data_IF_460464186720
#
_entry.id   IF_460464186720
#
_cell.length_a   1.000
_cell.length_b   1.000
_cell.length_c   1.000
_cell.angle_alpha   90.00
_cell.angle_beta   90.00
_cell.angle_gamma   90.00
#
_symmetry.space_group_name_H-M   'P 1'
#
loop_
_entity.id
_entity.type
_entity.pdbx_description
1 polymer ?
#
# COMPACT_ATOMS: atom_id res chain seq x y z
N UNK A 1 -0.04 8.27 -39.40
CA UNK A 1 -0.96 8.16 -38.77
C UNK A 1 -0.91 6.69 -39.16
N UNK A 2 -1.36 6.06 -40.16
CA UNK A 2 -1.26 4.42 -41.54
C UNK A 2 -0.04 3.53 -40.15
N UNK A 3 1.11 4.14 -40.55
CA UNK A 3 2.47 3.54 -40.29
C UNK A 3 2.06 3.53 -38.13
N UNK A 4 1.75 3.84 -37.53
CA UNK A 4 1.67 3.85 -35.91
C UNK A 4 0.39 2.88 -35.53
N UNK A 5 -0.87 3.27 -36.38
CA UNK A 5 -1.79 2.44 -36.26
C UNK A 5 -1.07 1.09 -36.81
N UNK A 6 -0.62 1.04 -37.70
CA UNK A 6 -0.40 -0.59 -37.94
C UNK A 6 1.11 -1.30 -37.11
N UNK A 7 1.77 -0.60 -36.22
CA UNK A 7 2.54 -0.89 -35.28
C UNK A 7 1.94 -1.18 -34.03
N UNK A 8 0.95 -0.68 -33.35
CA UNK A 8 -0.07 -1.11 -32.60
C UNK A 8 -0.30 -2.32 -32.56
N UNK A 9 -1.17 -2.52 -33.60
CA UNK A 9 -1.80 -3.62 -33.61
C UNK A 9 -0.55 -4.43 -34.15
N UNK A 10 0.86 -4.60 -34.36
CA UNK A 10 1.98 -5.77 -33.93
C UNK A 10 2.38 -6.38 -32.90
N UNK A 11 1.59 -5.15 -31.35
CA UNK A 11 1.95 -5.34 -30.12
C UNK A 11 0.98 -7.04 -29.92
N UNK A 12 -0.18 -6.73 -30.08
CA UNK A 12 -0.88 -8.12 -30.05
C UNK A 12 0.04 -9.45 -30.73
N UNK A 13 0.56 -9.59 -31.77
CA UNK A 13 1.16 -10.50 -32.07
C UNK A 13 2.76 -11.18 -30.82
N UNK A 14 3.01 -10.04 -30.42
CA UNK A 14 4.41 -10.74 -29.14
C UNK A 14 3.78 -10.61 -28.02
N UNK A 15 3.74 -12.38 -27.45
CA UNK A 15 3.17 -12.28 -26.16
C UNK A 15 3.63 -11.84 -24.63
N UNK A 16 5.14 -10.86 -24.86
CA UNK A 16 6.04 -10.80 -24.36
C UNK A 16 5.21 -8.87 -24.09
N UNK A 17 5.06 -8.28 -24.89
CA UNK A 17 3.86 -7.05 -24.93
C UNK A 17 2.29 -7.36 -24.60
N UNK A 18 2.20 -8.17 -24.81
CA UNK A 18 0.27 -8.66 -24.38
C UNK A 18 0.66 -8.89 -23.18
N UNK A 19 1.87 -9.36 -22.18
CA UNK A 19 1.57 -9.71 -21.02
C UNK A 19 2.48 -8.45 -19.84
N UNK A 20 2.86 -7.61 -21.05
CA UNK A 20 3.49 -6.65 -20.50
C UNK A 20 1.89 -5.47 -20.27
N UNK A 21 1.06 -5.45 -21.54
CA UNK A 21 0.11 -4.56 -21.57
C UNK A 21 -0.65 -4.78 -20.34
N UNK A 22 -1.17 -6.34 -20.39
CA UNK A 22 -2.15 -6.79 -19.29
C UNK A 22 -1.64 -6.09 -17.57
N UNK A 23 -0.05 -6.47 -17.37
CA UNK A 23 0.17 -5.72 -16.20
C UNK A 23 0.26 -4.53 -15.90
N UNK A 24 0.44 -3.22 -17.33
CA UNK A 24 -0.04 -1.73 -16.68
C UNK A 24 -1.21 -1.65 -17.04
N UNK A 25 -2.08 -2.39 -17.65
CA UNK A 25 -3.76 -2.06 -17.40
C UNK A 25 -4.32 -2.85 -16.11
N UNK A 26 -3.86 -3.41 -15.67
CA UNK A 26 -3.99 -4.11 -14.30
C UNK A 26 -3.78 -2.69 -13.08
N UNK A 27 -2.54 -2.69 -13.29
CA UNK A 27 -2.07 -1.16 -11.97
C UNK A 27 -2.53 -0.12 -12.64
N UNK A 28 -3.23 0.13 -13.49
CA UNK A 28 -4.17 1.09 -13.50
C UNK A 28 -5.47 0.93 -13.54
N UNK A 29 -5.55 -0.33 -13.56
CA UNK A 29 -7.40 -0.30 -13.13
C UNK A 29 -7.47 -0.82 -11.54
N UNK A 30 -6.13 -0.79 -10.56
CA UNK A 30 -5.94 -1.32 -9.21
C UNK A 30 -5.93 0.39 -8.65
N UNK A 31 -5.38 0.98 -9.73
CA UNK A 31 -4.99 2.36 -9.46
C UNK A 31 -6.50 3.44 -9.02
N UNK A 32 -7.15 2.98 -9.95
CA UNK A 32 -8.47 3.99 -10.44
C UNK A 32 -9.48 3.43 -9.43
N UNK A 33 -9.58 1.92 -8.69
CA UNK A 33 -9.80 1.49 -8.06
C UNK A 33 -9.75 1.95 -6.60
N UNK A 34 -8.49 2.00 -6.15
CA UNK A 34 -8.06 2.42 -5.17
C UNK A 34 -8.17 3.82 -4.95
N UNK A 35 -8.55 4.65 -5.64
CA UNK A 35 -8.84 5.79 -5.83
C UNK A 35 -10.39 6.46 -5.42
N UNK A 36 -11.17 5.46 -6.26
CA UNK A 36 -12.71 5.59 -5.96
C UNK A 36 -13.00 5.06 -4.96
N UNK A 37 -12.87 3.56 -4.44
CA UNK A 37 -12.53 2.95 -3.32
C UNK A 37 -12.67 4.05 -1.82
N UNK A 38 -11.19 4.19 -2.06
CA UNK A 38 -10.54 4.79 -0.37
C UNK A 38 -10.31 6.03 -1.19
N UNK A 39 -11.20 7.09 -0.57
CA UNK A 39 -10.68 8.76 -1.13
C UNK A 39 -9.53 9.09 -0.84
N UNK A 40 -8.90 10.53 -1.30
CA UNK A 40 -7.71 10.27 -0.32
C UNK A 40 -7.59 11.05 0.67
N UNK A 41 -8.30 11.58 1.50
CA UNK A 41 -8.51 11.99 2.63
C UNK A 41 -8.36 10.64 3.56
N UNK A 42 -9.53 9.17 3.17
CA UNK A 42 -9.53 8.72 4.02
C UNK A 42 -8.35 7.78 3.86
N UNK A 43 -7.62 7.65 2.98
CA UNK A 43 -6.67 6.88 2.60
C UNK A 43 -4.96 7.52 4.01
N UNK A 44 -5.36 8.75 3.73
CA UNK A 44 -4.30 9.60 4.60
C UNK A 44 -4.73 9.40 6.25
N UNK A 45 -6.43 9.01 6.31
CA UNK A 45 -7.01 8.92 7.82
C UNK A 45 -6.63 7.26 8.08
N UNK A 46 -6.55 6.59 7.43
CA UNK A 46 -5.61 4.91 7.54
C UNK A 46 -4.65 4.55 7.55
N UNK A 47 -4.23 5.71 6.90
CA UNK A 47 -2.46 5.19 6.97
C UNK A 47 -2.00 6.16 8.51
N UNK A 48 -2.16 7.46 8.39
CA UNK A 48 -1.59 8.31 9.62
C UNK A 48 -2.59 8.23 10.53
N UNK A 49 -3.79 7.90 11.12
CA UNK A 49 -5.03 7.91 11.86
C UNK A 49 -3.77 7.59 13.61
N UNK A 50 -4.49 7.38 14.33
CA UNK A 50 -4.52 7.02 16.01
C UNK A 50 -5.18 5.49 16.02
N UNK A 51 -4.47 5.14 17.45
CA UNK A 51 -4.97 3.84 17.70
C UNK A 51 -6.89 3.69 17.34
N UNK A 52 -7.56 4.98 17.74
CA UNK A 52 -9.00 4.97 17.35
C UNK A 52 -9.39 4.34 16.15
N UNK A 53 -8.40 4.64 15.16
CA UNK A 53 -8.87 3.81 13.83
C UNK A 53 -8.66 2.39 13.65
N UNK A 54 -7.56 1.96 14.24
CA UNK A 54 -7.11 0.70 14.34
C UNK A 54 -7.30 -0.44 15.20
N UNK A 55 -8.13 0.33 16.14
CA UNK A 55 -8.06 -0.38 17.67
C UNK A 55 -8.82 -1.76 17.55
N UNK A 56 -9.49 -1.80 16.31
CA UNK A 56 -9.84 -3.78 15.84
C UNK A 56 -9.16 -4.56 15.52
N UNK A 57 -7.77 -3.87 15.12
CA UNK A 57 -7.01 -5.31 14.26
C UNK A 57 -6.17 -5.36 15.19
N UNK A 58 -5.39 -6.38 15.05
CA UNK A 58 -4.29 -7.29 15.75
C UNK A 58 -2.93 -6.22 14.96
N UNK A 59 -2.06 -6.42 16.01
CA UNK A 59 -0.62 -6.37 15.73
C UNK A 59 0.48 -7.36 15.15
N UNK A 60 0.93 -6.85 14.37
CA UNK A 60 1.72 -7.61 13.20
C UNK A 60 1.11 -9.30 13.06
N UNK A 61 -0.11 -8.83 12.27
CA UNK A 61 -0.77 -10.11 12.38
C UNK A 61 -0.39 -10.50 10.94
N UNK A 62 0.39 -11.47 10.30
CA UNK A 62 0.07 -12.39 8.75
C UNK A 62 -1.32 -12.23 8.42
N UNK A 63 -1.07 -12.50 6.97
CA UNK A 63 -2.37 -12.51 5.88
C UNK A 63 -3.64 -13.48 6.51
N UNK A 64 -4.52 -13.85 6.21
CA UNK A 64 -5.54 -15.17 6.76
C UNK A 64 -5.06 -16.34 5.98
N UNK A 65 -5.20 -15.97 4.81
CA UNK A 65 -4.67 -17.11 3.84
C UNK A 65 -3.37 -17.44 3.86
N UNK A 66 -2.60 -17.24 4.78
CA UNK A 66 -1.41 -18.08 5.13
C UNK A 66 -2.38 -19.56 5.99
N UNK A 67 -3.30 -19.80 6.61
CA UNK A 67 -4.00 -20.92 7.09
C UNK A 67 -3.87 -21.84 6.17
N UNK A 68 -3.79 -21.34 4.76
CA UNK A 68 -3.79 -22.63 3.67
C UNK A 68 -2.49 -23.16 3.52
N UNK A 69 -1.53 -22.85 3.90
CA UNK A 69 -0.09 -23.11 3.51
C UNK A 69 0.41 -23.71 4.71
N UNK A 70 -0.34 -23.59 5.74
CA UNK A 70 0.30 -24.04 7.16
C UNK A 70 -0.68 -25.35 7.98
N UNK A 71 0.08 -26.62 8.29
CA UNK A 71 -0.27 -27.64 8.84
C UNK A 71 -0.88 -26.78 10.21
N UNK A 72 -0.27 -25.63 10.70
CA UNK A 72 -1.09 -24.98 12.22
C UNK A 72 -1.49 -23.87 11.88
N UNK A 73 -2.89 -24.12 12.29
CA UNK A 73 -4.01 -23.17 12.17
C UNK A 73 -3.85 -21.85 13.35
N UNK A 74 -3.48 -20.93 12.43
CA UNK A 74 -3.97 -19.60 13.24
C UNK A 74 -5.24 -19.26 13.21
N UNK A 75 -5.64 -18.28 14.48
CA UNK A 75 -6.85 -17.83 14.62
C UNK A 75 -6.85 -16.42 13.54
N UNK A 76 -7.80 -16.20 13.27
CA UNK A 76 -8.46 -15.25 12.77
C UNK A 76 -9.34 -13.91 13.64
N UNK A 77 -8.69 -12.80 13.07
CA UNK A 77 -9.27 -11.91 13.94
C UNK A 77 -11.04 -11.24 13.30
N UNK A 78 -11.22 -11.15 14.40
CA UNK A 78 -12.72 -9.92 14.17
C UNK A 78 -13.58 -9.40 15.15
N UNK A 79 -14.40 -8.29 15.05
CA UNK A 79 -15.07 -7.65 15.70
C UNK A 79 -16.34 -7.70 15.61
N UNK A 80 -17.71 -8.07 16.67
CA UNK A 80 -18.64 -8.30 16.62
C UNK A 80 -19.23 -6.96 17.55
N UNK A 81 -20.42 -6.67 17.23
CA UNK A 81 -21.24 -5.68 17.97
C UNK A 81 -22.60 -5.61 18.29
N UNK A 82 -23.17 -5.04 18.92
CA UNK A 82 -24.42 -5.33 19.55
C UNK A 82 -25.57 -4.18 18.78
N UNK A 83 -24.95 -3.16 18.06
CA UNK A 83 -25.35 -2.35 16.92
C UNK A 83 -25.28 -2.88 15.87
N UNK A 84 -24.72 -3.57 15.55
CA UNK A 84 -24.57 -3.98 14.16
C UNK A 84 -25.37 -5.66 13.87
N UNK A 85 -26.11 -6.00 15.44
CA UNK A 85 -26.62 -7.49 15.52
C UNK A 85 -26.19 -8.33 15.17
N UNK A 86 -24.69 -8.69 15.23
CA UNK A 86 -23.94 -9.78 15.38
C UNK A 86 -23.93 -10.22 16.72
N UNK A 87 -23.96 -9.08 17.47
CA UNK A 87 -24.03 -10.30 19.06
C UNK A 87 -25.44 -9.87 19.62
N UNK A 88 -25.93 -10.84 19.47
CA UNK A 88 -27.43 -11.08 19.95
C UNK A 88 -28.07 -10.40 21.33
N UNK A 89 -28.34 -9.06 21.45
CA UNK A 89 -28.68 -8.36 22.68
C UNK A 89 -30.29 -8.37 22.98
N UNK A 90 -30.82 -9.02 24.12
CA UNK A 90 -32.34 -8.99 24.50
C UNK A 90 -32.29 -7.93 25.82
N UNK A 91 -33.36 -7.13 25.73
CA UNK A 91 -33.22 -6.27 27.05
C UNK A 91 -35.05 -6.58 26.93
N UNK A 92 -34.81 -7.35 28.77
CA UNK A 92 -36.38 -7.05 29.43
C UNK A 92 -36.56 -6.07 30.29
N UNK A 93 -37.44 -5.34 30.04
CA UNK A 93 -38.11 -4.25 31.35
C UNK A 93 -38.53 -4.81 32.38
N UNK A 94 -38.13 -3.97 33.72
CA UNK A 94 -38.19 -4.31 34.95
C UNK A 94 -39.28 -3.42 35.55
N UNK A 95 -39.47 -3.65 36.85
CA UNK A 95 -40.54 -2.46 37.41
C UNK A 95 -39.47 -1.21 37.77
N UNK A 96 -40.63 0.09 37.88
CA UNK A 96 -39.44 1.34 38.18
C UNK A 96 -39.09 1.54 37.53
N UNK A 97 -38.88 1.58 35.85
CA UNK A 97 -38.29 1.80 34.96
C UNK A 97 -36.56 1.48 35.50
N UNK A 98 -36.20 0.18 35.75
CA UNK A 98 -35.19 -0.83 35.64
C UNK A 98 -35.23 -1.63 34.20
N UNK A 99 -33.83 -2.23 34.13
CA UNK A 99 -34.06 -3.27 32.90
C UNK A 99 -33.05 -3.85 32.86
N UNK A 100 -33.08 -4.98 32.62
CA UNK A 100 -31.90 -5.81 31.94
C UNK A 100 -31.65 -6.56 30.81
N UNK A 101 -30.74 -6.66 30.59
CA UNK A 101 -30.10 -6.97 29.29
C UNK A 101 -29.23 -8.51 29.26
N UNK A 102 -29.81 -8.90 28.52
CA UNK A 102 -28.66 -10.23 28.00
C UNK A 102 -28.21 -9.83 26.29
N UNK A 103 -26.47 -9.92 26.27
CA UNK A 103 -26.14 -10.33 25.43
C UNK A 103 -25.18 -11.41 25.07
N UNK A 104 -25.40 -12.21 24.32
CA UNK A 104 -24.61 -13.27 23.83
C UNK A 104 -24.38 -13.58 22.78
N UNK A 105 -23.02 -13.95 22.63
CA UNK A 105 -22.09 -13.96 21.22
C UNK A 105 -21.28 -15.84 21.13
N UNK A 106 -21.73 -16.23 20.24
CA UNK A 106 -21.34 -17.57 20.27
C UNK A 106 -20.40 -17.88 18.81
N UNK A 107 -18.87 -18.28 18.94
CA UNK A 107 -18.03 -18.63 17.97
C UNK A 107 -17.27 -19.72 17.98
N UNK A 108 -16.97 -20.51 16.69
CA UNK A 108 -15.86 -21.73 16.79
C UNK A 108 -14.84 -21.03 16.85
N UNK A 109 -14.02 -22.32 17.84
CA UNK A 109 -12.56 -22.03 17.62
C UNK A 109 -12.27 -23.31 17.40
N UNK A 110 -11.61 -23.55 16.41
CA UNK A 110 -10.96 -24.38 15.53
C UNK A 110 -9.47 -24.63 15.26
N UNK A 111 -9.15 -23.65 16.33
CA UNK A 111 -6.75 -23.51 16.18
C UNK A 111 -6.30 -23.45 16.74
N UNK A 112 -5.00 -23.77 16.28
CA UNK A 112 -3.83 -24.62 16.90
C UNK A 112 -2.93 -23.42 18.11
N UNK A 113 -3.78 -22.27 18.25
CA UNK A 113 -2.83 -20.88 18.37
C UNK A 113 -3.88 -20.26 18.72
N UNK A 114 -3.60 -19.43 20.70
CA UNK A 114 -4.28 -18.60 21.15
C UNK A 114 -4.43 -17.38 20.28
N UNK A 115 -6.03 -16.89 20.77
CA UNK A 115 -5.40 -15.14 19.86
C UNK A 115 -4.33 -14.62 21.14
N UNK A 116 -4.07 -13.19 20.15
CA UNK A 116 -3.35 -12.31 21.05
C UNK A 116 -4.35 -11.71 22.08
N UNK A 117 -5.32 -11.35 21.76
CA UNK A 117 -6.21 -10.19 22.46
C UNK A 117 -7.42 -10.70 22.41
N UNK A 118 -8.09 -10.35 23.63
CA UNK A 118 -10.20 -10.02 23.50
C UNK A 118 -9.91 -8.96 24.71
N UNK A 119 -10.70 -7.98 23.45
CA UNK A 119 -10.63 -6.71 24.08
C UNK A 119 -12.45 -6.43 23.87
N UNK A 120 -13.10 -6.21 25.08
CA UNK A 120 -14.74 -5.58 25.38
C UNK A 120 -14.45 -4.14 25.37
N UNK A 121 -15.19 -3.29 24.14
CA UNK A 121 -15.63 -2.10 24.41
C UNK A 121 -16.97 -1.62 24.88
N UNK A 122 -17.23 -1.04 25.60
CA UNK A 122 -18.87 -0.90 26.83
C UNK A 122 -18.87 0.89 25.66
N UNK A 123 -19.94 0.73 25.51
CA UNK A 123 -20.97 2.26 25.61
C UNK A 123 -21.58 2.53 26.34
N UNK A 124 -21.86 2.96 26.95
CA UNK A 124 -23.11 3.20 28.03
C UNK A 124 -23.84 4.33 28.13
N UNK A 125 -25.04 4.47 27.80
CA UNK A 125 -25.70 5.80 27.69
C UNK A 125 -26.69 5.65 29.41
N UNK A 126 -26.76 6.53 30.07
CA UNK A 126 -27.02 6.72 31.71
C UNK A 126 -26.94 8.18 31.92
N UNK A 127 -27.97 9.23 32.85
CA UNK A 127 -27.83 9.95 33.34
C UNK A 127 -27.49 10.00 34.85
N UNK A 128 -27.58 9.23 35.85
CA UNK A 128 -27.19 9.55 37.11
C UNK A 128 -26.49 7.91 37.55
N UNK A 129 -27.36 6.79 37.32
CA UNK A 129 -27.08 5.74 37.79
C UNK A 129 -26.35 4.46 37.05
N UNK A 130 -25.11 4.74 37.55
CA UNK A 130 -24.36 3.57 36.29
C UNK A 130 -25.12 1.87 36.42
N UNK A 131 -24.97 1.59 34.68
CA UNK A 131 -25.12 0.40 34.83
C UNK A 131 -24.47 -0.74 35.06
N UNK A 132 -24.48 -1.79 35.40
CA UNK A 132 -24.06 -2.61 35.91
C UNK A 132 -23.46 -3.81 35.25
N UNK A 133 -22.58 -4.67 34.81
CA UNK A 133 -22.63 -5.72 33.57
C UNK A 133 -21.88 -7.09 34.72
N UNK A 134 -22.34 -7.99 34.45
CA UNK A 134 -21.70 -9.74 34.60
C UNK A 134 -21.25 -10.00 33.49
N UNK A 135 -20.23 -10.66 32.97
CA UNK A 135 -19.55 -11.36 31.79
C UNK A 135 -19.35 -13.04 32.61
N UNK A 136 -19.45 -13.80 31.51
CA UNK A 136 -19.34 -15.13 31.67
C UNK A 136 -18.76 -15.67 30.45
N UNK A 137 -17.75 -16.68 30.41
CA UNK A 137 -16.91 -17.25 29.38
C UNK A 137 -17.44 -19.05 29.52
N UNK A 138 -18.35 -19.00 28.19
CA UNK A 138 -18.57 -20.74 28.48
C UNK A 138 -17.75 -21.06 27.16
N UNK A 139 -17.05 -22.31 28.19
CA UNK A 139 -16.20 -23.27 27.25
C UNK A 139 -16.83 -24.75 26.46
N UNK A 140 -16.30 -24.97 25.55
CA UNK A 140 -16.77 -26.38 24.89
C UNK A 140 -16.91 -27.19 25.90
N UNK A 141 -16.28 -27.37 26.96
CA UNK A 141 -16.19 -28.96 27.63
C UNK A 141 -17.58 -28.36 28.85
N UNK A 142 -18.26 -27.29 29.16
CA UNK A 142 -19.64 -26.66 29.74
C UNK A 142 -19.03 -26.25 30.99
N UNK A 143 -17.67 -25.69 31.47
CA UNK A 143 -17.27 -24.95 31.70
C UNK A 143 -17.60 -23.46 32.07
N UNK A 144 -18.48 -22.89 33.23
CA UNK A 144 -18.56 -21.13 33.21
C UNK A 144 -17.48 -20.67 33.74
N UNK A 145 -16.91 -19.91 33.40
CA UNK A 145 -15.56 -18.63 33.86
C UNK A 145 -16.08 -17.50 34.06
N UNK A 146 -16.47 -17.10 35.20
CA UNK A 146 -17.10 -15.73 35.14
C UNK A 146 -15.54 -15.07 35.20
N UNK A 147 -15.80 -13.88 34.24
CA UNK A 147 -15.02 -12.89 33.62
C UNK A 147 -14.88 -11.88 34.48
N UNK A 148 -15.12 -10.63 34.74
CA UNK A 148 -15.71 -9.73 35.28
C UNK A 148 -17.27 -9.25 35.77
N UNK A 149 -17.06 -8.29 36.95
CA UNK A 149 -18.55 -7.76 37.23
C UNK A 149 -18.24 -6.76 37.63
N UNK A 150 -18.51 -5.60 36.68
CA UNK A 150 -18.55 -3.55 36.85
C UNK A 150 -19.33 -2.91 36.91
N UNK A 151 -19.61 -1.81 37.30
CA UNK A 151 -20.00 -0.88 37.06
C UNK A 151 -19.47 -0.27 35.58
N UNK A 152 -20.41 0.34 34.76
CA UNK A 152 -19.86 0.72 33.29
C UNK A 152 -19.72 1.94 33.30
N UNK A 153 -18.90 3.16 32.84
CA UNK A 153 -18.68 4.16 32.63
C UNK A 153 -19.48 4.37 31.33
N UNK A 154 -19.80 5.77 30.86
CA UNK A 154 -20.16 6.25 29.15
C UNK A 154 -19.10 5.37 28.44
N UNK A 155 -18.16 4.98 28.45
CA UNK A 155 -17.25 4.78 27.77
C UNK A 155 -16.31 4.23 28.88
N UNK A 156 -16.36 2.30 28.41
CA UNK A 156 -14.72 1.35 29.15
C UNK A 156 -14.68 0.83 28.22
N UNK A 157 -13.09 0.63 28.12
CA UNK A 157 -12.19 -0.81 27.54
C UNK A 157 -12.17 -1.91 28.79
N UNK A 158 -11.98 -3.36 28.40
CA UNK A 158 -11.87 -4.25 29.04
C UNK A 158 -11.06 -4.86 28.42
N UNK A 159 -9.56 -4.87 28.37
CA UNK A 159 -8.71 -5.97 27.91
C UNK A 159 -8.51 -7.37 29.16
N UNK A 160 -8.73 -8.49 28.76
CA UNK A 160 -8.61 -9.83 29.34
C UNK A 160 -7.59 -9.84 30.22
N UNK A 161 -6.71 -9.71 29.16
CA UNK A 161 -4.81 -9.83 29.90
C UNK A 161 -4.78 -9.13 30.73
N UNK A 162 -5.62 -8.08 31.26
CA UNK A 162 -5.16 -7.06 32.21
C UNK A 162 -5.59 -7.00 33.08
N UNK A 163 -6.59 -8.09 33.70
CA UNK A 163 -7.10 -7.85 34.97
C UNK A 163 -6.81 -9.11 35.87
N UNK A 164 -6.35 -8.52 36.73
CA UNK A 164 -5.62 -9.41 38.45
C UNK A 164 -6.39 -9.40 38.44
N UNK A 165 -7.61 -9.86 39.09
CA UNK A 165 -8.78 -10.45 39.79
C UNK A 165 -9.09 -11.68 39.02
N UNK A 166 -9.31 -11.84 37.34
CA UNK A 166 -9.06 -12.81 36.62
C UNK A 166 -7.83 -13.87 36.39
N UNK A 167 -6.52 -13.19 36.30
CA UNK A 167 -5.85 -14.22 36.67
C UNK A 167 -5.64 -14.68 37.93
N UNK A 168 -5.80 -14.07 39.19
CA UNK A 168 -6.28 -14.83 40.39
C UNK A 168 -7.07 -15.98 40.57
N UNK A 169 -8.45 -16.23 39.31
CA UNK A 169 -9.08 -16.88 39.86
C UNK A 169 -9.15 -18.01 38.30
N UNK A 170 -8.28 -17.82 37.68
CA UNK A 170 -7.84 -18.79 36.91
C UNK A 170 -6.51 -19.85 36.97
N UNK A 171 -5.56 -18.72 38.32
CA UNK A 171 -4.56 -19.01 38.58
C UNK A 171 -3.48 -19.53 37.56
N UNK A 172 -3.24 -18.26 37.03
CA UNK A 172 -2.36 -18.27 35.47
C UNK A 172 -2.47 -17.18 35.49
N UNK A 173 -0.93 -16.75 35.43
CA UNK A 173 -0.36 -15.04 34.46
C UNK A 173 -0.62 -14.97 33.20
N UNK A 174 -0.94 -15.53 32.29
CA UNK A 174 -1.93 -15.46 31.39
C UNK A 174 -2.85 -15.76 31.12
N UNK A 175 -4.11 -15.19 30.63
CA UNK A 175 -5.28 -14.85 30.59
C UNK A 175 -5.32 -15.85 29.82
N UNK A 176 -5.14 -15.78 28.44
CA UNK A 176 -5.68 -16.13 27.46
C UNK A 176 -5.54 -17.43 27.27
N UNK A 177 -4.81 -18.12 27.08
CA UNK A 177 -4.07 -19.67 27.42
C UNK A 177 -5.07 -20.38 28.58
N UNK A 178 -5.25 -19.27 29.71
CA UNK A 178 -6.12 -20.31 30.46
C UNK A 178 -8.07 -20.08 30.02
N UNK A 179 -8.16 -19.02 29.19
CA UNK A 179 -9.57 -18.88 28.85
C UNK A 179 -9.61 -20.36 27.69
N UNK A 180 -8.68 -20.46 27.11
CA UNK A 180 -9.14 -21.56 25.88
C UNK A 180 -8.04 -23.07 26.31
N UNK A 181 -7.38 -23.37 27.94
CA UNK A 181 -7.03 -24.56 27.97
C UNK A 181 -8.30 -25.52 28.72
N UNK A 182 -7.79 -26.21 28.74
CA UNK A 182 -8.40 -27.48 29.88
C UNK A 182 -7.28 -27.32 31.63
N UNK A 183 -7.80 -27.04 32.36
CA UNK A 183 -6.68 -26.20 33.78
C UNK A 183 -6.00 -27.67 34.28
N UNK A 184 -6.46 -28.93 34.11
CA UNK A 184 -5.64 -30.35 34.34
C UNK A 184 -4.66 -30.66 33.19
N UNK A 185 -5.55 -30.54 32.28
CA UNK A 185 -4.37 -31.33 30.98
C UNK A 185 -3.12 -30.18 30.58
N UNK A 186 -3.71 -28.78 30.31
CA UNK A 186 -2.93 -27.31 30.03
C UNK A 186 -3.18 -27.53 28.50
N UNK A 187 -3.85 -28.87 27.61
CA UNK A 187 -4.22 -28.78 26.23
C UNK A 187 -5.09 -27.84 25.76
N UNK A 188 -5.11 -27.10 24.49
CA UNK A 188 -5.98 -26.23 23.91
C UNK A 188 -7.41 -26.85 23.49
N UNK A 189 -8.10 -26.57 23.88
CA UNK A 189 -9.85 -26.41 23.91
C UNK A 189 -10.34 -25.78 22.73
N UNK A 190 -10.60 -26.80 21.74
CA UNK A 190 -10.98 -26.71 20.77
C UNK A 190 -12.78 -26.91 20.56
N UNK A 191 -13.35 -26.08 20.03
CA UNK A 191 -15.31 -26.20 19.73
C UNK A 191 -15.67 -24.96 19.98
N UNK A 192 -17.01 -24.62 19.96
CA UNK A 192 -17.92 -23.76 20.40
C UNK A 192 -17.49 -22.85 21.95
N UNK A 193 -17.54 -21.46 21.92
CA UNK A 193 -17.02 -20.60 23.23
C UNK A 193 -18.23 -19.73 22.59
N UNK A 194 -18.51 -19.26 24.09
CA UNK A 194 -19.98 -18.89 24.12
C UNK A 194 -19.56 -17.29 25.04
N UNK A 195 -19.59 -15.90 24.71
CA UNK A 195 -19.19 -15.13 25.36
C UNK A 195 -20.91 -14.51 26.27
N UNK A 196 -21.30 -14.39 26.89
CA UNK A 196 -22.45 -13.96 27.79
C UNK A 196 -21.86 -13.10 28.45
N UNK A 197 -23.17 -11.68 28.21
CA UNK A 197 -23.24 -10.62 29.14
C UNK A 197 -24.70 -10.28 29.67
N UNK A 198 -24.49 -10.21 31.36
CA UNK A 198 -25.61 -10.04 31.73
C UNK A 198 -25.77 -8.26 32.14
N UNK A 199 -26.15 -7.34 32.40
CA UNK A 199 -26.75 -6.22 32.51
C UNK A 199 -27.78 -5.75 32.49
N UNK A 200 -27.42 -4.79 33.98
CA UNK A 200 -28.58 -4.15 34.76
C UNK A 200 -28.81 -2.90 34.61
N UNK A 201 -29.59 -2.14 34.38
CA UNK A 201 -29.55 -0.88 34.03
C UNK A 201 -30.97 -0.54 35.19
N UNK A 202 -30.29 1.23 35.59
CA UNK A 202 -30.72 1.53 36.69
C UNK A 202 -31.97 2.65 36.59
N UNK A 203 -32.58 3.35 35.23
CA UNK A 203 -33.18 4.46 35.33
C UNK A 203 -33.55 3.83 33.67
N UNK A 204 -35.06 4.79 33.62
CA UNK A 204 -35.34 4.55 32.03
C UNK A 204 -34.53 5.40 31.20
N UNK A 205 -34.37 4.77 30.04
CA UNK A 205 -33.97 5.72 28.66
C UNK A 205 -32.43 4.38 28.61
N UNK A 206 -31.58 4.13 30.21
CA UNK A 206 -30.69 3.60 30.02
C UNK A 206 -30.27 2.63 28.56
N UNK A 207 -29.11 2.65 28.27
CA UNK A 207 -28.88 1.38 27.18
C UNK A 207 -27.26 1.32 27.22
N UNK A 208 -26.62 0.02 26.73
CA UNK A 208 -25.49 -0.80 26.88
C UNK A 208 -25.53 -1.44 25.51
N UNK A 209 -24.38 -0.94 24.66
CA UNK A 209 -23.46 -1.56 23.38
C UNK A 209 -22.26 -1.97 23.75
N UNK A 210 -22.47 -2.97 23.17
CA UNK A 210 -21.11 -3.74 23.64
C UNK A 210 -20.29 -3.82 22.06
N UNK A 211 -19.03 -3.99 21.98
CA UNK A 211 -18.28 -4.52 21.00
C UNK A 211 -17.15 -5.52 21.61
N UNK A 212 -17.33 -6.43 20.83
CA UNK A 212 -15.96 -7.21 20.98
C UNK A 212 -15.27 -7.44 20.15
N UNK A 213 -13.95 -7.26 20.53
CA UNK A 213 -12.93 -7.39 19.43
C UNK A 213 -11.93 -8.88 19.87
N UNK A 214 -11.69 -9.42 19.13
CA UNK A 214 -11.08 -10.70 19.21
C UNK A 214 -9.96 -10.67 18.27
N UNK A 215 -8.49 -10.21 18.66
CA UNK A 215 -7.24 -9.81 17.96
C UNK A 215 -6.59 -11.52 18.04
N UNK A 216 -7.05 -12.24 16.42
CA UNK A 216 -6.20 -13.47 16.63
C UNK A 216 -4.87 -13.10 15.78
N UNK A 217 -4.45 -14.61 15.16
CA UNK A 217 -2.73 -14.27 15.26
C UNK A 217 -2.39 -14.09 13.58
N UNK A 218 -4.10 -14.31 12.71
CA UNK A 218 -3.97 -14.00 11.14
C UNK A 218 -5.16 -12.35 10.90
N UNK A 219 -5.29 -11.90 9.63
CA UNK A 219 -5.68 -11.03 9.76
C UNK A 219 -6.06 -10.55 8.43
N UNK A 220 -7.24 -10.44 7.31
CA UNK A 220 -7.51 -9.98 6.46
C UNK A 220 -6.77 -11.12 5.46
N UNK A 221 -6.37 -9.92 4.22
CA UNK A 221 -5.94 -10.29 2.63
C UNK A 221 -4.44 -10.09 2.73
N UNK A 222 -4.11 -9.15 3.62
CA UNK A 222 -2.45 -8.27 3.88
C UNK A 222 -1.79 -8.45 5.13
N UNK A 223 -2.76 -9.13 6.22
CA UNK A 223 -1.96 -8.76 7.42
C UNK A 223 -2.06 -6.93 7.83
N UNK A 224 -1.59 -7.28 8.94
CA UNK A 224 -1.91 -6.16 9.93
C UNK A 224 0.40 -5.63 10.25
N UNK A 225 0.03 -4.81 10.61
CA UNK A 225 1.81 -4.03 11.11
C UNK A 225 1.65 -3.96 12.62
N UNK A 226 3.21 -3.08 12.67
CA UNK A 226 3.57 -2.75 13.86
C UNK A 226 2.31 -1.82 14.89
N UNK A 227 1.50 -1.03 14.00
CA UNK A 227 0.65 0.01 14.51
C UNK A 227 -0.97 -0.65 14.23
N UNK A 228 -1.20 -1.90 13.92
CA UNK A 228 -2.67 -2.36 13.59
C UNK A 228 -2.73 -1.92 12.46
N UNK A 229 -2.50 -1.23 11.10
CA UNK A 229 -2.91 -0.86 10.28
C UNK A 229 -3.05 -2.31 9.60
N UNK A 230 -4.18 -1.71 8.42
CA UNK A 230 -4.62 -2.90 7.51
C UNK A 230 -3.67 -2.56 6.10
N UNK A 231 -2.58 -3.97 5.97
CA UNK A 231 -1.62 -3.59 4.82
C UNK A 231 -2.62 -3.33 3.27
N UNK A 232 -3.64 -3.77 3.43
CA UNK A 232 -4.45 -4.09 1.74
C UNK A 232 -4.58 -1.95 1.29
N UNK A 233 -4.64 -1.45 2.33
CA UNK A 233 -4.56 -0.13 2.35
C UNK A 233 -3.57 0.86 1.68
N UNK A 234 -2.45 0.84 2.23
CA UNK A 234 -1.06 0.88 1.64
C UNK A 234 -0.85 0.24 0.28
N UNK A 235 -0.76 -0.88 -0.18
CA UNK A 235 -0.38 -1.85 -1.46
C UNK A 235 -1.66 -1.47 -2.10
N UNK A 236 -2.88 -1.05 -1.55
CA UNK A 236 -3.76 -0.48 -3.36
C UNK A 236 -3.06 0.67 -3.35
N UNK A 237 -3.46 1.76 -2.58
CA UNK A 237 -2.82 3.06 -2.70
C UNK A 237 -1.48 3.17 -3.01
N UNK A 238 -0.62 2.77 -3.08
CA UNK A 238 1.12 2.67 -3.64
C UNK A 238 0.85 2.45 -4.56
N UNK A 239 0.26 1.78 -5.87
CA UNK A 239 -0.12 1.70 -7.10
C UNK A 239 -0.63 3.36 -8.07
N UNK A 240 -1.41 4.11 -7.79
CA UNK A 240 -1.17 5.16 -8.28
C UNK A 240 -0.35 5.98 -7.95
N UNK A 241 0.49 6.08 -6.78
CA UNK A 241 1.55 6.73 -6.49
C UNK A 241 2.67 6.44 -7.28
N UNK A 242 3.02 4.63 -7.33
CA UNK A 242 3.92 4.60 -7.80
C UNK A 242 4.12 4.63 -9.35
N UNK A 243 2.55 4.62 -10.09
CA UNK A 243 2.33 4.73 -11.60
C UNK A 243 2.72 6.47 -11.87
N UNK A 244 1.85 6.99 -11.20
CA UNK A 244 2.09 8.63 -11.54
C UNK A 244 3.76 9.16 -10.97
N UNK A 245 4.50 8.87 -9.85
CA UNK A 245 5.81 9.19 -10.20
C UNK A 245 6.62 8.26 -11.50
N UNK A 246 6.63 7.13 -11.52
CA UNK A 246 7.32 6.50 -12.26
C UNK A 246 7.03 6.90 -14.25
N UNK A 247 5.75 7.11 -14.58
CA UNK A 247 5.31 7.43 -15.65
C UNK A 247 5.22 9.44 -16.06
N UNK A 248 5.60 9.48 -14.98
CA UNK A 248 5.30 11.29 -15.05
C UNK A 248 6.67 11.73 -15.18
N UNK A 249 7.89 10.79 -14.36
CA UNK A 249 9.37 10.90 -14.44
C UNK A 249 9.91 10.60 -15.41
N UNK A 250 9.24 9.45 -16.05
CA UNK A 250 9.54 8.82 -17.53
C UNK A 250 9.45 9.85 -18.56
N UNK A 251 8.55 10.47 -18.69
CA UNK A 251 7.83 11.47 -19.70
C UNK A 251 8.15 12.84 -19.72
N UNK A 252 8.36 13.13 -18.60
CA UNK A 252 9.33 14.42 -18.32
C UNK A 252 10.65 14.33 -18.63
N UNK A 253 11.12 13.51 -18.20
CA UNK A 253 12.61 13.33 -18.62
C UNK A 253 12.66 12.76 -20.20
N UNK A 254 11.96 12.14 -20.43
CA UNK A 254 12.20 11.76 -21.94
C UNK A 254 11.91 12.85 -22.93
N UNK A 255 10.94 13.38 -22.66
CA UNK A 255 10.52 14.65 -23.61
C UNK A 255 11.62 15.56 -23.63
N UNK A 256 11.36 16.07 -22.05
CA UNK A 256 12.44 17.35 -22.50
C UNK A 256 13.68 17.11 -22.68
N UNK A 257 14.81 15.47 -22.70
CA UNK A 257 15.68 15.79 -23.11
C UNK A 257 15.38 15.64 -24.33
N UNK A 258 14.87 14.64 -24.85
CA UNK A 258 14.49 14.83 -26.48
C UNK A 258 14.61 16.62 -27.30
N UNK A 259 13.91 17.06 -26.72
CA UNK A 259 14.16 18.58 -27.16
C UNK A 259 14.47 19.62 -27.06
N UNK A 260 15.38 18.97 -25.89
CA UNK A 260 16.74 19.98 -25.54
C UNK A 260 18.14 19.36 -26.56
N UNK A 261 18.07 18.50 -27.23
CA UNK A 261 18.93 17.46 -27.37
C UNK A 261 18.75 17.79 -28.99
N UNK A 262 17.13 18.25 -29.37
CA UNK A 262 16.98 18.69 -31.02
C UNK A 262 17.59 19.60 -31.36
N UNK A 263 16.73 20.54 -30.21
CA UNK A 263 17.37 22.24 -30.01
C UNK A 263 18.53 22.57 -29.67
N UNK A 264 19.77 21.59 -29.51
CA UNK A 264 21.26 22.04 -29.36
C UNK A 264 21.73 21.74 -30.77
N UNK A 265 21.26 20.44 -31.72
CA UNK A 265 21.89 19.61 -32.62
C UNK A 265 21.77 20.87 -33.67
N UNK A 266 20.32 21.67 -34.24
CA UNK A 266 19.47 22.31 -34.41
C UNK A 266 20.86 23.30 -35.26
N UNK A 267 20.73 24.00 -33.82
CA UNK A 267 21.18 25.66 -33.35
C UNK A 267 22.64 25.50 -33.70
N UNK A 268 23.29 24.44 -32.91
CA UNK A 268 24.36 24.04 -33.19
C UNK A 268 25.62 25.28 -32.11
N UNK A 269 26.93 25.26 -32.74
CA UNK A 269 27.21 26.50 -31.70
C UNK A 269 27.67 26.72 -30.34
N UNK A 270 27.30 27.88 -29.80
CA UNK A 270 27.56 27.70 -28.11
C UNK A 270 26.48 27.28 -27.89
N UNK A 271 25.28 26.89 -28.60
CA UNK A 271 23.82 26.17 -27.79
C UNK A 271 23.92 24.82 -27.66
N UNK A 272 24.85 24.30 -28.48
CA UNK A 272 24.83 22.62 -28.16
C UNK A 272 26.31 22.44 -27.44
N UNK A 273 27.16 23.57 -27.63
CA UNK A 273 28.34 23.68 -26.49
C UNK A 273 28.16 23.81 -25.11
N UNK A 274 27.01 24.72 -24.58
CA UNK A 274 26.57 25.01 -23.61
C UNK A 274 25.74 23.57 -22.86
N UNK A 275 24.67 23.32 -23.75
CA UNK A 275 24.28 21.74 -23.00
C UNK A 275 25.13 20.60 -23.14
N UNK A 276 25.98 20.23 -23.95
CA UNK A 276 27.14 19.43 -23.54
C UNK A 276 27.84 19.90 -22.54
N UNK A 277 28.38 21.06 -22.07
CA UNK A 277 29.18 21.32 -20.66
C UNK A 277 28.01 21.00 -19.73
N UNK A 278 26.69 21.61 -19.46
CA UNK A 278 25.60 21.14 -18.55
C UNK A 278 24.96 19.69 -18.21
N UNK A 279 25.47 18.49 -19.66
CA UNK A 279 25.48 17.80 -19.41
C UNK A 279 26.66 17.01 -18.46
N UNK A 280 28.27 17.30 -19.41
CA UNK A 280 29.41 16.92 -18.54
C UNK A 280 29.28 17.35 -17.18
N UNK A 281 28.80 18.47 -16.84
CA UNK A 281 28.89 18.82 -15.40
C UNK A 281 27.90 17.91 -14.35
N UNK A 282 26.87 17.38 -15.39
CA UNK A 282 25.50 16.67 -14.25
C UNK A 282 26.12 15.17 -14.02
N UNK A 283 26.74 14.47 -15.31
CA UNK A 283 27.27 13.37 -15.27
C UNK A 283 28.11 13.00 -13.91
N UNK A 284 28.87 13.83 -13.57
CA UNK A 284 30.19 13.90 -12.23
C UNK A 284 29.22 13.98 -11.04
N UNK A 285 27.83 14.67 -11.31
CA UNK A 285 26.91 15.03 -9.65
C UNK A 285 26.85 13.27 -9.43
N UNK A 286 26.66 13.13 -8.09
CA UNK A 286 26.03 11.78 -7.35
C UNK A 286 24.91 11.69 -7.24
N UNK A 287 23.98 11.62 -8.04
CA UNK A 287 22.36 11.97 -8.17
C UNK A 287 21.14 11.08 -7.06
N UNK A 288 22.27 9.89 -6.46
CA UNK A 288 21.26 9.80 -5.62
C UNK A 288 21.45 10.81 -4.00
N UNK A 289 22.70 10.97 -3.58
CA UNK A 289 23.01 12.04 -2.66
C UNK A 289 22.49 13.43 -2.93
N UNK A 290 22.22 13.62 -4.13
CA UNK A 290 21.88 14.81 -4.39
C UNK A 290 20.24 14.78 -3.88
N UNK A 291 19.66 13.41 -4.15
CA UNK A 291 18.06 13.61 -3.87
C UNK A 291 18.13 13.34 -2.49
N UNK A 292 18.90 12.60 -2.07
CA UNK A 292 19.26 12.65 -0.41
C UNK A 292 19.10 13.88 0.10
N UNK A 293 20.22 15.37 -0.46
CA UNK A 293 20.58 15.98 0.52
C UNK A 293 18.67 16.68 0.72
N UNK A 294 18.12 16.85 -1.15
CA UNK A 294 17.04 17.38 -1.11
C UNK A 294 16.20 17.24 0.15
N UNK A 295 15.69 15.70 0.17
CA UNK A 295 14.71 15.08 0.94
C UNK A 295 15.53 15.13 2.17
N UNK A 296 16.53 15.61 2.64
CA UNK A 296 16.89 15.67 4.23
C UNK A 296 16.79 17.27 4.78
N UNK A 297 17.29 18.46 3.69
CA UNK A 297 17.50 19.80 3.83
C UNK A 297 16.03 20.01 3.62
N UNK A 298 15.56 20.02 2.54
CA UNK A 298 14.55 20.64 1.66
C UNK A 298 13.49 20.33 2.07
N UNK A 299 12.84 19.37 1.71
CA UNK A 299 11.48 18.36 1.66
C UNK A 299 11.38 16.92 1.26
N UNK A 300 10.39 16.35 1.47
CA UNK A 300 10.46 15.08 1.82
C UNK A 300 9.26 14.92 0.99
N UNK A 301 8.71 15.94 0.01
CA UNK A 301 7.01 15.92 -0.39
C UNK A 301 7.33 15.04 -1.80
N UNK A 302 7.04 14.01 -2.41
CA UNK A 302 7.35 13.20 -3.35
C UNK A 302 7.11 14.25 -4.83
N UNK A 303 6.66 15.01 -4.60
CA UNK A 303 5.88 16.19 -5.80
C UNK A 303 7.82 17.08 -5.76
N UNK A 304 8.11 17.28 -4.78
CA UNK A 304 9.65 17.83 -5.31
C UNK A 304 10.64 17.46 -5.23
N UNK A 305 10.60 16.03 -4.66
CA UNK A 305 11.70 14.41 -5.12
C UNK A 305 11.42 14.27 -6.59
N UNK A 306 9.92 14.11 -6.84
CA UNK A 306 9.78 14.12 -8.61
C UNK A 306 10.82 15.15 -8.97
N UNK A 307 10.27 16.67 -9.16
CA UNK A 307 10.45 17.29 -9.92
C UNK A 307 12.42 17.81 -10.10
N UNK A 308 12.86 17.78 -8.54
CA UNK A 308 14.35 17.04 -8.58
C UNK A 308 14.81 15.80 -9.64
N UNK A 309 14.05 14.96 -9.88
CA UNK A 309 14.75 13.78 -10.33
C UNK A 309 14.34 13.76 -11.87
N UNK A 310 13.52 14.48 -12.32
CA UNK A 310 12.99 14.91 -13.66
C UNK A 310 14.26 16.23 -13.76
N UNK A 311 14.47 16.84 -13.20
CA UNK A 311 15.78 17.97 -13.88
C UNK A 311 16.99 17.45 -13.45
N UNK A 312 17.45 16.43 -13.18
CA UNK A 312 18.81 15.84 -12.66
C UNK A 312 18.88 14.95 -13.99
N UNK A 313 17.90 14.32 -14.50
CA UNK A 313 17.80 13.64 -15.32
C UNK A 313 17.88 13.96 -16.67
N UNK A 314 17.60 15.37 -16.87
CA UNK A 314 17.10 15.69 -18.15
C UNK A 314 18.83 15.54 -18.77
N UNK A 315 19.82 16.06 -18.09
CA UNK A 315 20.78 15.86 -18.74
C UNK A 315 22.30 14.94 -18.34
N UNK A 316 21.55 13.85 -19.24
CA UNK A 316 21.98 12.61 -18.90
C UNK A 316 22.93 12.18 -19.85
N UNK A 317 23.02 11.03 -20.02
CA UNK A 317 24.06 10.34 -21.28
C UNK A 317 23.07 10.24 -22.47
N UNK A 318 21.56 10.32 -22.06
CA UNK A 318 20.97 10.12 -23.46
C UNK A 318 20.77 11.46 -24.39
N UNK A 319 21.36 12.67 -23.88
CA UNK A 319 21.31 13.87 -24.56
C UNK A 319 22.49 13.33 -25.68
N UNK A 320 23.32 13.20 -25.25
CA UNK A 320 24.76 12.59 -26.37
C UNK A 320 24.20 11.41 -27.40
N UNK A 321 23.45 10.69 -26.68
CA UNK A 321 22.69 9.70 -27.72
C UNK A 321 21.71 10.10 -28.76
N UNK A 322 20.71 10.86 -28.39
CA UNK A 322 20.16 11.70 -29.05
C UNK A 322 20.40 12.45 -29.90
N UNK A 323 21.87 13.46 -29.64
CA UNK A 323 22.29 14.39 -30.48
C UNK A 323 22.92 13.55 -31.86
N UNK A 324 23.45 12.59 -31.59
CA UNK A 324 24.45 11.63 -32.31
C UNK A 324 23.11 11.40 -33.34
N UNK A 325 21.99 10.89 -33.26
CA UNK A 325 20.79 10.60 -34.12
C UNK A 325 20.36 11.70 -34.87
N UNK A 326 20.04 12.94 -34.27
CA UNK A 326 19.97 14.03 -34.65
C UNK A 326 21.04 14.93 -35.90
N UNK A 327 22.25 14.35 -35.10
CA UNK A 327 23.16 15.06 -36.65
C UNK A 327 22.74 14.31 -37.88
N UNK A 328 22.85 13.22 -38.09
CA UNK A 328 22.75 11.93 -38.97
C UNK A 328 21.61 12.83 -39.67
N UNK A 329 19.99 13.06 -38.75
CA UNK A 329 18.66 13.32 -39.25
C UNK A 329 18.86 14.79 -40.08
N UNK A 330 19.34 15.73 -39.42
CA UNK A 330 19.72 17.18 -39.91
C UNK A 330 20.59 17.09 -41.15
N UNK A 331 21.57 16.00 -41.47
CA UNK A 331 22.31 16.20 -42.80
C UNK A 331 21.57 15.26 -43.97
N UNK A 332 20.00 14.56 -43.54
CA UNK A 332 19.15 14.32 -44.96
C UNK A 332 18.44 15.16 -46.04
N UNK A 333 18.41 14.95 -46.75
CA UNK A 333 18.11 15.62 -48.15
C UNK A 333 16.51 15.74 -48.23
N UNK A 334 15.51 15.53 -46.53
CA UNK A 334 14.40 16.01 -46.90
C UNK A 334 14.23 17.31 -46.07
N UNK A 335 15.18 17.21 -45.15
CA UNK A 335 15.57 18.47 -44.33
C UNK A 335 16.11 19.82 -45.08
N UNK A 336 17.35 19.06 -46.00
CA UNK A 336 17.83 20.26 -46.58
C UNK A 336 16.43 20.78 -48.01
N UNK A 337 15.64 19.80 -48.17
CA UNK A 337 14.36 20.29 -49.22
C UNK A 337 13.52 21.17 -48.25
N UNK A 338 12.85 20.67 -46.84
CA UNK A 338 12.30 21.73 -46.60
C UNK A 338 12.91 23.14 -46.18
N UNK A 339 13.92 23.33 -45.96
CA UNK A 339 14.90 24.73 -46.06
C UNK A 339 14.87 25.26 -47.17
N UNK A 340 14.91 24.48 -48.64
CA UNK A 340 14.77 25.52 -49.99
C UNK A 340 13.14 25.95 -49.92
N UNK A 341 12.10 24.99 -49.71
CA UNK A 341 10.73 25.54 -49.45
C UNK A 341 10.68 26.59 -48.38
N UNK A 342 11.32 27.06 -47.53
CA UNK A 342 11.19 28.06 -46.53
C UNK A 342 11.04 27.74 -45.36
N UNK A 343 10.94 26.55 -45.06
CA UNK A 343 10.82 25.91 -43.33
C UNK A 343 11.57 26.69 -42.34
N UNK A 344 10.49 27.48 -41.51
CA UNK A 344 11.30 27.70 -40.41
C UNK A 344 12.14 27.22 -39.78
N UNK A 345 13.28 27.78 -38.74
CA UNK A 345 13.98 26.97 -38.00
C UNK A 345 13.07 26.00 -37.12
N UNK A 346 12.12 26.57 -36.30
CA UNK A 346 11.61 26.17 -35.42
C UNK A 346 10.06 25.25 -35.85
N UNK A 347 9.98 25.58 -37.11
CA UNK A 347 9.54 24.07 -38.01
C UNK A 347 10.23 23.32 -38.11
N UNK A 348 11.50 23.29 -38.83
CA UNK A 348 12.02 22.19 -38.74
C UNK A 348 12.55 21.07 -37.39
N UNK A 349 12.66 22.11 -36.48
CA UNK A 349 12.94 21.36 -34.96
C UNK A 349 11.53 20.43 -34.46
N UNK A 350 10.53 21.28 -34.85
CA UNK A 350 9.41 20.18 -34.21
C UNK A 350 8.11 19.65 -35.17
N UNK A 351 8.34 20.09 -36.50
CA UNK A 351 7.61 19.34 -37.37
C UNK A 351 8.53 18.55 -38.34
N UNK A 352 9.82 18.19 -38.17
CA UNK A 352 10.48 17.28 -38.81
C UNK A 352 11.63 16.46 -38.07
N UNK A 353 12.54 17.07 -37.54
CA UNK A 353 13.15 16.62 -36.56
C UNK A 353 12.53 15.69 -35.30
N UNK A 354 11.89 16.33 -34.11
CA UNK A 354 11.58 15.34 -33.14
C UNK A 354 10.63 14.63 -33.35
N UNK A 355 9.59 14.79 -34.28
CA UNK A 355 8.20 13.63 -34.73
C UNK A 355 9.12 12.39 -35.50
N UNK A 356 10.65 12.55 -36.06
CA UNK A 356 11.01 11.38 -36.53
C UNK A 356 11.94 9.86 -35.81
N UNK A 357 12.27 11.24 -34.13
CA UNK A 357 12.78 10.27 -33.30
C UNK A 357 11.88 9.93 -32.31
N UNK A 358 10.18 10.28 -32.46
CA UNK A 358 9.17 9.24 -31.61
C UNK A 358 9.10 8.14 -31.92
N UNK A 359 9.50 7.35 -32.69
CA UNK A 359 9.49 5.68 -32.61
C UNK A 359 10.79 5.26 -32.11
N UNK A 360 11.52 6.01 -31.93
CA UNK A 360 12.78 5.65 -31.29
C UNK A 360 12.47 6.15 -29.25
N UNK A 361 11.81 6.97 -28.80
CA UNK A 361 11.84 7.33 -27.77
C UNK A 361 10.38 6.46 -27.03
N UNK A 362 9.44 6.21 -27.98
CA UNK A 362 8.21 5.47 -27.37
C UNK A 362 8.69 4.26 -26.29
N UNK A 363 9.54 3.22 -26.82
CA UNK A 363 10.23 2.15 -26.04
C UNK A 363 11.65 2.45 -25.40
N UNK A 364 11.84 3.51 -25.21
CA UNK A 364 13.03 3.91 -23.77
C UNK A 364 11.92 5.01 -22.85
N UNK A 365 11.06 5.26 -23.28
CA UNK A 365 9.81 6.04 -22.24
C UNK A 365 9.35 4.54 -21.36
N UNK A 366 8.90 3.83 -21.96
CA UNK A 366 7.78 2.68 -21.33
C UNK A 366 9.40 1.67 -20.52
N UNK A 367 10.57 1.92 -20.80
CA UNK A 367 11.35 0.89 -20.46
C UNK A 367 11.55 1.84 -18.92
N UNK A 368 11.71 3.61 -18.81
CA UNK A 368 12.38 3.79 -17.75
C UNK A 368 11.30 4.21 -16.93
N UNK A 369 10.45 3.76 -17.06
CA UNK A 369 9.12 3.67 -15.98
C UNK A 369 9.86 2.93 -14.88
N UNK A 370 10.11 1.69 -14.80
CA UNK A 370 10.53 0.69 -13.45
C UNK A 370 11.51 1.52 -12.81
N UNK A 371 12.90 2.03 -13.64
CA UNK A 371 13.39 2.86 -12.98
C UNK A 371 13.26 3.97 -12.01
N UNK A 372 12.27 4.63 -12.35
CA UNK A 372 11.67 6.25 -11.15
C UNK A 372 10.98 5.14 -10.34
N UNK A 373 10.05 4.18 -10.75
CA UNK A 373 9.43 3.10 -9.99
C UNK A 373 10.56 3.07 -8.77
N UNK A 374 11.56 2.20 -8.94
CA UNK A 374 12.17 1.22 -7.96
C UNK A 374 12.99 2.72 -7.33
N UNK A 375 13.22 3.89 -7.97
CA UNK A 375 14.10 4.97 -7.17
C UNK A 375 13.17 5.52 -6.20
N UNK A 376 11.92 5.73 -6.23
CA UNK A 376 10.86 6.18 -5.40
C UNK A 376 10.90 5.72 -4.33
N UNK A 377 11.07 4.31 -4.61
CA UNK A 377 10.78 3.37 -3.01
C UNK A 377 12.20 2.72 -2.59
N UNK A 378 13.25 3.04 -3.55
CA UNK A 378 14.52 3.29 -2.65
C UNK A 378 14.86 4.68 -1.94
N UNK A 379 14.32 5.58 -2.05
CA UNK A 379 14.53 6.75 -1.62
C UNK A 379 13.02 6.50 -0.30
N UNK A 380 12.21 5.97 -0.59
CA UNK A 380 11.48 5.95 0.99
C UNK A 380 11.85 4.87 2.03
N UNK A 381 12.70 3.58 1.48
CA UNK A 381 13.21 2.98 2.31
C UNK A 381 14.57 3.62 3.17
N UNK A 382 15.22 4.53 2.15
CA UNK A 382 15.85 5.48 2.83
C UNK A 382 15.72 6.19 3.94
N UNK A 383 14.27 6.14 4.19
CA UNK A 383 13.41 7.39 5.00
C UNK A 383 12.75 8.61 4.96
N UNK A 384 13.56 8.83 2.97
CA UNK A 384 13.11 9.87 2.35
C UNK A 384 11.42 10.09 1.43
N UNK A 385 10.77 9.51 1.87
CA UNK A 385 9.78 8.61 1.41
C UNK A 385 8.40 9.90 1.82
N UNK A 386 8.13 9.81 1.27
CA UNK A 386 6.55 11.00 1.50
C UNK A 386 5.71 10.66 2.75
N UNK A 387 5.68 11.72 3.75
CA UNK A 387 5.52 11.44 5.69
C UNK A 387 4.01 11.54 4.98
N UNK A 388 3.17 11.55 4.12
CA UNK A 388 1.52 11.70 4.09
C UNK A 388 1.46 10.80 3.35
N UNK A 389 1.80 9.98 2.31
CA UNK A 389 1.10 9.28 1.79
C UNK A 389 1.61 7.91 1.65
N UNK A 390 0.92 6.69 1.98
CA UNK A 390 0.74 5.33 1.56
C UNK A 390 1.37 5.25 0.27
N UNK A 391 2.76 4.73 0.33
CA UNK A 391 3.78 4.11 -1.00
C UNK A 391 4.51 2.59 -0.86
N UNK A 392 4.52 1.63 -1.89
CA UNK A 392 5.41 0.78 -1.48
C UNK A 392 6.46 0.31 -0.89
N UNK A 393 7.74 1.30 -1.22
CA UNK A 393 8.69 1.72 -0.28
C UNK A 393 8.29 2.21 1.10
N UNK A 394 7.44 2.69 1.41
CA UNK A 394 7.52 3.14 2.47
C UNK A 394 6.64 2.03 3.29
N UNK A 395 5.84 1.08 3.06
CA UNK A 395 5.80 0.28 3.61
C UNK A 395 6.99 -1.18 3.64
N UNK A 396 7.94 -0.99 3.12
CA UNK A 396 9.47 -1.63 3.11
C UNK A 396 9.77 -1.11 4.09
N UNK A 397 10.24 0.41 4.08
CA UNK A 397 10.91 1.58 5.37
C UNK A 397 10.30 1.06 6.44
N UNK A 398 9.05 0.96 6.67
CA UNK A 398 8.72 0.50 8.45
C UNK A 398 8.52 -1.15 8.46
N UNK A 399 8.40 -1.93 7.72
CA UNK A 399 8.48 -3.29 8.05
C UNK A 399 10.23 -3.26 8.53
N UNK A 400 11.48 -2.70 8.03
CA UNK A 400 12.58 -2.57 8.17
C UNK A 400 13.17 -2.32 9.72
N UNK A 401 12.24 -1.32 9.55
CA UNK A 401 12.56 0.29 11.21
C UNK A 401 12.12 -0.67 11.26
N UNK A 402 10.84 -1.32 11.78
CA UNK A 402 10.47 -2.45 13.05
C UNK A 402 10.57 -3.60 13.05
N UNK A 403 12.04 -4.20 12.51
CA UNK A 403 12.91 -5.56 12.07
C UNK A 403 12.36 -6.74 11.74
N UNK A 404 10.83 -6.79 11.37
CA UNK A 404 9.74 -7.35 10.53
C UNK A 404 10.54 -8.80 9.95
N UNK A 405 11.73 -8.79 9.32
CA UNK A 405 12.82 -9.65 8.89
C UNK A 405 13.39 -10.78 10.07
N UNK A 406 13.61 -10.27 11.29
CA UNK A 406 14.63 -10.67 11.87
C UNK A 406 13.23 -11.56 12.85
N UNK A 407 12.25 -11.07 13.26
CA UNK A 407 10.73 -11.75 13.78
C UNK A 407 10.14 -12.13 13.11
N UNK A 408 10.59 -12.57 11.61
CA UNK A 408 9.56 -13.72 11.06
C UNK A 408 8.35 -12.93 10.20
N UNK A 409 8.03 -11.49 10.13
CA UNK A 409 7.14 -10.98 9.92
C UNK A 409 7.09 -10.62 8.29
N UNK A 410 7.72 -11.83 7.17
CA UNK A 410 7.78 -11.24 5.90
C UNK A 410 6.72 -11.07 4.84
N UNK A 411 5.87 -11.32 5.37
CA UNK A 411 4.67 -11.09 4.61
C UNK A 411 4.76 -9.04 4.30
N UNK A 412 4.99 -8.96 5.16
CA UNK A 412 5.37 -7.01 5.21
C UNK A 412 6.11 -6.72 4.74
N UNK A 413 6.92 -7.61 3.70
CA UNK A 413 8.07 -6.85 3.14
C UNK A 413 8.02 -7.32 1.40
N UNK A 414 7.02 -8.75 1.43
CA UNK A 414 7.46 -9.74 0.23
C UNK A 414 6.21 -9.20 -0.59
N UNK A 415 5.04 -8.33 0.36
CA UNK A 415 3.91 -8.37 -0.46
C UNK A 415 4.07 -6.29 -1.40
N UNK A 416 5.06 -5.70 -0.78
CA UNK A 416 4.72 -4.82 -1.53
C UNK A 416 6.69 -5.11 -2.78
N UNK A 417 7.07 -5.79 -2.50
CA UNK A 417 8.30 -6.22 -3.35
C UNK A 417 7.84 -7.03 -4.51
N UNK A 418 6.76 -8.08 -4.22
CA UNK A 418 6.23 -8.59 -5.20
C UNK A 418 5.46 -7.69 -6.03
N UNK A 419 4.66 -6.68 -5.82
CA UNK A 419 3.79 -5.53 -6.55
C UNK A 419 5.07 -4.63 -7.27
N UNK A 420 6.28 -4.62 -6.76
CA UNK A 420 7.15 -3.45 -7.02
C UNK A 420 7.93 -4.53 -8.51
N UNK A 421 7.92 -5.74 -8.34
CA UNK A 421 8.54 -6.70 -9.33
C UNK A 421 7.92 -7.29 -10.28
N UNK A 422 6.21 -6.82 -9.94
CA UNK A 422 5.36 -7.71 -11.18
C UNK A 422 5.59 -6.14 -11.90
N UNK A 423 5.03 -4.78 -11.53
CA UNK A 423 5.56 -3.42 -11.85
C UNK A 423 6.83 -3.66 -12.82
N UNK A 424 7.85 -3.61 -12.28
CA UNK A 424 9.09 -3.74 -13.34
C UNK A 424 8.88 -4.69 -14.39
N UNK A 425 8.36 -5.87 -14.21
CA UNK A 425 8.47 -6.70 -15.21
C UNK A 425 8.15 -6.40 -16.58
N UNK A 426 6.49 -5.94 -15.96
CA UNK A 426 5.34 -5.59 -17.02
C UNK A 426 6.04 -4.50 -17.70
N UNK A 427 6.84 -3.51 -17.55
CA UNK A 427 6.84 -2.60 -18.24
C UNK A 427 8.22 -2.75 -18.95
N UNK A 428 9.07 -3.60 -18.22
CA UNK A 428 10.16 -4.03 -18.80
C UNK A 428 9.66 -4.75 -20.29
N UNK A 429 9.33 -6.06 -20.52
CA UNK A 429 8.52 -6.88 -21.19
C UNK A 429 7.74 -5.71 -22.54
N UNK A 430 6.81 -4.94 -22.00
CA UNK A 430 6.28 -4.20 -22.93
C UNK A 430 7.45 -3.32 -23.51
N UNK A 431 8.54 -2.73 -22.86
CA UNK A 431 9.84 -2.01 -23.33
C UNK A 431 10.23 -2.53 -24.40
N UNK A 432 10.74 -3.37 -24.10
CA UNK A 432 11.32 -5.03 -25.05
C UNK A 432 10.92 -4.78 -26.04
N UNK A 433 9.23 -5.58 -25.88
CA UNK A 433 8.32 -5.58 -27.42
C UNK A 433 8.37 -4.22 -28.35
N UNK A 434 7.85 -3.38 -27.67
CA UNK A 434 8.12 -1.91 -28.62
C UNK A 434 9.62 -1.57 -29.34
N UNK A 435 10.49 -1.84 -28.44
CA UNK A 435 11.29 -1.72 -28.97
C UNK A 435 11.78 -2.73 -30.57
N UNK A 436 11.73 -3.73 -30.12
CA UNK A 436 11.36 -5.04 -31.44
C UNK A 436 10.45 -4.21 -32.47
N UNK A 437 9.21 -3.41 -32.17
CA UNK A 437 8.80 -3.32 -33.10
C UNK A 437 8.82 -1.85 -34.17
N UNK A 438 9.57 -1.02 -33.04
CA UNK A 438 9.54 0.54 -33.57
C UNK A 438 11.33 0.69 -34.24
N UNK A 439 12.08 -0.24 -33.65
CA UNK A 439 13.38 -0.51 -34.20
C UNK A 439 13.58 -1.45 -35.53
N UNK A 440 13.74 -1.09 -36.85
CA UNK A 440 13.63 -1.34 -38.52
C UNK A 440 14.87 -2.52 -37.97
N UNK A 441 16.08 -2.21 -37.55
CA UNK A 441 17.23 -3.04 -37.07
C UNK A 441 16.83 -4.32 -36.70
N UNK A 442 16.04 -4.65 -35.58
CA UNK A 442 15.57 -5.46 -35.02
C UNK A 442 14.31 -6.69 -35.40
N UNK A 443 13.71 -5.92 -36.59
CA UNK A 443 12.86 -6.58 -37.15
C UNK A 443 13.32 -8.23 -38.14
N UNK A 444 14.63 -8.18 -38.53
CA UNK A 444 15.02 -8.99 -39.59
C UNK A 444 15.95 -10.04 -39.05
N UNK A 445 16.27 -10.23 -37.59
CA UNK A 445 16.52 -11.00 -36.52
C UNK A 445 15.95 -11.60 -35.76
#
# INVERSE_FOLDING_TARGET
MNAMKNSLKRLFVYPSAVMGIVVALTLVVVAVYAMVTIPYDEAIRLWRGGEEVWYQNPKFAPPAWINLFTSKKYSESFSVRTTDGSILKEVTPGEEGTSTMSASYTFDFFYDVYPQEMILYFTAKFSEKQPFISMEWLTPDGRKIRIANLAIAPKQTYRLSQDEKLKTRLKSEDVIPALFSDPETGELLKGQYQLLITGAMFEPGSDIDVEFVFHGQVYGIAGTDQSRRDLIVPLLWGAPVALAFGLIASLGTSVLTMVIAAVGTWYGGWVDELIQRITEVNLVLPFLSILIMIGTFFSRSIWVILGATILLSIFTGSIKAYRAVFMQVKESMYIEAARAYGASSNRIVFVYLIPRMIPLLIPGLVSAVPTFVFLEASLAVLGLGDPVLPTWGKIIEDANSNGALYRGYYYWILEPAVLLMITGLGFAMLGFALDRIFNPKLRDA
#
